data_IF_800224791997
#
_entry.id   IF_800224791997
#
_cell.length_a   1.000
_cell.length_b   1.000
_cell.length_c   1.000
_cell.angle_alpha   90.00
_cell.angle_beta   90.00
_cell.angle_gamma   90.00
#
_symmetry.space_group_name_H-M   'P 1'
#
loop_
_entity.id
_entity.type
_entity.pdbx_description
1 polymer ?
#
# COMPACT_ATOMS: atom_id res chain seq x y z
N UNK A 1 -52.69 15.63 6.25
CA UNK A 1 -50.68 15.97 5.34
C UNK A 1 -49.98 16.31 6.31
N UNK A 2 -50.29 16.79 7.24
CA UNK A 2 -49.06 17.22 8.17
C UNK A 2 -48.12 16.47 9.13
N UNK A 3 -49.21 15.97 9.58
CA UNK A 3 -48.27 14.35 10.62
C UNK A 3 -47.88 13.52 9.54
N UNK A 4 -48.01 12.77 8.48
CA UNK A 4 -47.63 12.06 7.89
C UNK A 4 -45.96 12.73 7.28
N UNK A 5 -45.58 13.95 6.91
CA UNK A 5 -44.19 14.50 6.24
C UNK A 5 -43.55 14.40 7.71
N UNK A 6 -44.25 14.49 8.79
CA UNK A 6 -43.38 14.73 9.91
C UNK A 6 -42.61 13.12 10.54
N UNK A 7 -43.23 12.43 10.70
CA UNK A 7 -42.75 11.39 10.40
C UNK A 7 -41.38 10.49 9.53
N UNK A 8 -42.08 10.55 8.35
CA UNK A 8 -40.91 10.72 7.14
C UNK A 8 -39.92 10.87 7.29
N UNK A 9 -39.88 12.25 8.04
CA UNK A 9 -39.12 13.17 7.77
C UNK A 9 -37.93 12.61 9.27
N UNK A 10 -38.95 12.43 10.26
CA UNK A 10 -37.90 12.21 11.48
C UNK A 10 -37.71 10.57 11.03
N UNK A 11 -38.09 9.68 10.51
CA UNK A 11 -37.34 8.73 9.65
C UNK A 11 -36.10 8.39 9.01
N UNK A 12 -36.26 9.18 8.30
CA UNK A 12 -35.00 10.05 7.30
C UNK A 12 -34.08 10.49 7.96
N UNK A 13 -34.23 11.17 9.13
CA UNK A 13 -33.12 11.82 9.98
C UNK A 13 -32.74 10.73 11.03
N UNK A 14 -33.55 9.75 11.07
CA UNK A 14 -32.97 8.89 11.32
C UNK A 14 -31.81 7.91 10.89
N UNK A 15 -32.39 7.43 10.01
CA UNK A 15 -32.11 7.04 8.77
C UNK A 15 -30.11 7.38 8.31
N UNK A 16 -30.08 9.21 8.71
CA UNK A 16 -28.97 9.61 8.01
C UNK A 16 -28.27 9.59 9.44
N UNK A 17 -28.74 9.38 10.46
CA UNK A 17 -27.75 9.56 11.69
C UNK A 17 -27.02 8.01 11.79
N UNK A 18 -28.37 6.87 11.52
CA UNK A 18 -27.39 5.72 11.27
C UNK A 18 -26.53 5.60 10.08
N UNK A 19 -26.60 6.00 9.09
CA UNK A 19 -26.07 5.70 7.78
C UNK A 19 -24.50 6.42 8.25
N UNK A 20 -24.25 7.18 9.36
CA UNK A 20 -22.94 8.08 9.63
C UNK A 20 -22.24 7.09 10.88
N UNK A 21 -23.25 6.14 11.10
CA UNK A 21 -22.71 5.22 12.11
C UNK A 21 -22.33 3.81 11.45
N UNK A 22 -22.85 3.71 10.62
CA UNK A 22 -22.76 1.97 9.52
C UNK A 22 -21.18 2.81 8.69
N UNK A 23 -20.09 3.30 9.06
CA UNK A 23 -18.93 3.40 8.76
C UNK A 23 -18.94 3.61 7.26
N UNK A 24 -17.73 4.12 6.31
CA UNK A 24 -17.96 4.71 5.15
C UNK A 24 -17.22 3.91 4.34
N UNK A 25 -17.39 3.43 2.66
CA UNK A 25 -16.31 2.82 2.13
C UNK A 25 -15.52 3.54 1.91
N UNK A 26 -14.36 3.07 1.84
CA UNK A 26 -12.79 3.62 1.55
C UNK A 26 -12.03 3.60 0.94
N UNK A 27 -11.74 4.17 -0.49
CA UNK A 27 -10.96 3.45 -1.91
C UNK A 27 -9.56 3.14 -0.98
N UNK A 28 -9.15 1.87 -0.95
CA UNK A 28 -8.24 1.13 -0.52
C UNK A 28 -7.19 0.96 -1.40
N UNK A 29 -5.86 1.21 -1.19
CA UNK A 29 -4.45 0.59 -2.11
C UNK A 29 -4.06 -0.60 -0.89
N UNK A 30 -3.93 -1.20 -1.21
CA UNK A 30 -2.95 -2.47 -0.63
C UNK A 30 -1.45 -2.70 -1.89
N UNK A 31 -0.74 -2.54 -0.94
CA UNK A 31 0.52 -2.60 -1.34
C UNK A 31 1.51 -1.61 -2.23
N UNK A 32 2.00 -0.50 -1.71
CA UNK A 32 2.27 0.77 -2.21
C UNK A 32 3.49 0.49 -1.90
N UNK A 33 4.99 0.57 -2.68
CA UNK A 33 5.92 1.02 -2.70
C UNK A 33 6.16 2.73 -2.52
N UNK A 34 7.44 2.94 -2.16
CA UNK A 34 7.48 4.67 -2.16
C UNK A 34 8.55 4.55 -2.24
N UNK A 35 9.38 6.13 -2.85
CA UNK A 35 11.04 6.61 -3.56
C UNK A 35 11.82 5.82 -2.37
N UNK A 36 11.37 5.53 -1.62
CA UNK A 36 12.47 4.85 -0.40
C UNK A 36 13.01 3.36 -0.99
N UNK A 37 11.96 2.90 -1.72
CA UNK A 37 11.82 1.27 -2.24
C UNK A 37 13.15 1.11 -3.43
N UNK A 38 14.48 0.32 -3.16
CA UNK A 38 15.00 0.13 -4.45
C UNK A 38 14.93 0.54 -5.74
N UNK A 39 13.47 -0.12 -5.82
CA UNK A 39 12.93 -0.79 -7.25
C UNK A 39 12.18 0.49 -7.95
N UNK A 40 11.75 1.51 -6.88
CA UNK A 40 10.99 2.07 -7.39
C UNK A 40 10.84 3.37 -8.47
N UNK A 41 10.00 3.47 -8.88
CA UNK A 41 11.00 4.61 -10.65
C UNK A 41 10.04 5.86 -10.30
N UNK A 42 9.24 6.18 -9.76
CA UNK A 42 8.23 6.93 -10.09
C UNK A 42 7.39 7.45 -10.83
N UNK A 43 7.71 7.85 -12.23
CA UNK A 43 7.22 7.14 -13.79
C UNK A 43 7.12 6.03 -14.10
N UNK A 44 6.32 5.35 -14.87
CA UNK A 44 6.40 4.17 -15.83
C UNK A 44 7.46 4.54 -16.66
N UNK A 45 7.10 6.02 -17.28
CA UNK A 45 8.35 5.86 -18.19
C UNK A 45 10.41 5.78 -17.84
N UNK A 46 10.10 6.04 -16.71
CA UNK A 46 11.88 5.54 -15.86
C UNK A 46 11.93 3.86 -15.98
N UNK A 47 10.64 3.32 -16.10
CA UNK A 47 10.91 1.85 -15.40
C UNK A 47 12.17 1.14 -16.52
N UNK A 48 11.98 1.61 -17.35
CA UNK A 48 12.92 0.74 -18.35
C UNK A 48 14.96 1.59 -18.36
N UNK A 49 14.70 2.38 -17.17
CA UNK A 49 16.03 3.24 -17.24
C UNK A 49 17.03 2.41 -16.17
N UNK A 50 18.56 1.71 -16.46
CA UNK A 50 19.34 1.19 -15.67
C UNK A 50 19.21 2.01 -14.62
N UNK A 51 19.92 1.75 -13.74
CA UNK A 51 20.33 2.11 -12.30
C UNK A 51 21.01 3.28 -12.03
N UNK A 52 22.20 3.28 -13.33
CA UNK A 52 23.22 3.65 -13.57
C UNK A 52 22.89 5.05 -14.22
N UNK A 53 21.57 5.14 -15.29
CA UNK A 53 20.86 5.94 -16.02
C UNK A 53 20.03 6.82 -14.75
N UNK A 54 19.00 6.13 -14.30
CA UNK A 54 18.06 6.67 -13.16
C UNK A 54 19.01 7.57 -12.26
N UNK A 55 19.96 7.12 -11.38
CA UNK A 55 20.71 7.76 -10.66
C UNK A 55 21.44 9.28 -11.20
N UNK A 56 21.53 8.98 -12.48
CA UNK A 56 21.77 10.52 -13.57
C UNK A 56 20.79 11.98 -13.46
N UNK A 57 19.53 10.91 -13.37
CA UNK A 57 18.30 11.86 -13.62
C UNK A 57 18.71 13.11 -12.39
N UNK A 58 18.42 14.55 -13.19
CA UNK A 58 18.59 15.77 -12.30
C UNK A 58 16.91 16.28 -11.82
N UNK A 59 17.22 17.24 -11.07
CA UNK A 59 15.59 18.01 -10.46
C UNK A 59 14.88 18.14 -11.46
N UNK A 60 15.85 18.74 -12.63
CA UNK A 60 14.98 19.19 -13.99
C UNK A 60 14.41 18.47 -14.90
N UNK A 61 14.70 16.84 -15.13
CA UNK A 61 14.22 16.10 -15.10
C UNK A 61 13.00 15.18 -14.50
N UNK A 62 13.20 15.86 -12.94
CA UNK A 62 12.06 15.11 -12.11
C UNK A 62 10.75 16.28 -12.09
N UNK A 63 11.18 17.46 -12.71
CA UNK A 63 10.20 18.82 -12.72
C UNK A 63 9.53 18.74 -13.79
N UNK A 64 10.59 18.53 -15.35
CA UNK A 64 9.78 18.21 -16.46
C UNK A 64 8.47 17.41 -16.41
N UNK A 65 9.03 15.61 -15.78
CA UNK A 65 7.70 14.75 -15.86
C UNK A 65 6.61 15.18 -14.89
N UNK A 66 7.51 16.42 -13.58
CA UNK A 66 5.78 16.25 -13.04
C UNK A 66 4.91 17.12 -13.80
N UNK A 67 5.59 18.23 -14.58
CA UNK A 67 4.77 19.11 -15.21
C UNK A 67 3.98 18.46 -16.81
N UNK A 68 4.66 17.01 -17.44
CA UNK A 68 4.44 16.28 -18.85
C UNK A 68 2.57 15.40 -17.72
N UNK A 69 3.30 15.10 -16.52
CA UNK A 69 1.42 14.17 -15.72
C UNK A 69 0.90 15.44 -15.29
N UNK A 70 0.78 16.65 -15.54
CA UNK A 70 -0.18 17.93 -14.89
C UNK A 70 -0.77 17.65 -13.52
N UNK A 71 0.66 17.29 -12.85
CA UNK A 71 0.51 16.73 -11.07
C UNK A 71 -0.23 18.14 -10.25
N UNK A 72 0.59 18.69 -10.80
CA UNK A 72 0.32 20.61 -10.21
C UNK A 72 0.13 21.47 -10.71
N UNK A 73 -0.37 22.34 -10.83
CA UNK A 73 -0.93 24.09 -11.36
C UNK A 73 0.49 24.61 -11.01
N UNK A 74 1.02 25.45 -12.44
CA UNK A 74 1.89 26.42 -12.26
C UNK A 74 2.53 26.74 -11.27
N UNK A 75 1.67 27.46 -10.52
CA UNK A 75 1.75 28.36 -9.27
C UNK A 75 2.80 27.68 -8.79
N UNK A 76 2.64 25.98 -8.40
CA UNK A 76 3.59 25.62 -7.12
C UNK A 76 4.57 25.40 -8.04
N UNK A 77 5.04 25.68 -8.76
CA UNK A 77 6.91 25.60 -9.20
C UNK A 77 7.61 27.01 -8.86
N UNK A 78 6.62 28.01 -8.55
CA UNK A 78 7.56 29.07 -8.38
C UNK A 78 7.09 30.04 -7.25
N UNK A 79 6.83 30.41 -6.25
CA UNK A 79 6.50 31.41 -5.59
C UNK A 79 6.58 32.53 -6.06
N UNK A 80 6.17 33.75 -5.34
CA UNK A 80 6.76 35.03 -5.11
C UNK A 80 7.97 35.69 -4.46
N UNK A 81 8.23 34.50 -3.89
CA UNK A 81 9.66 34.71 -3.39
C UNK A 81 10.64 33.79 -4.01
N UNK A 82 10.89 33.22 -5.00
CA UNK A 82 11.25 32.29 -5.68
C UNK A 82 11.25 30.96 -5.08
N UNK A 83 10.77 30.99 -4.25
CA UNK A 83 10.60 29.41 -3.46
C UNK A 83 9.59 28.41 -3.96
N UNK A 84 9.84 27.33 -4.21
CA UNK A 84 8.75 26.23 -4.88
C UNK A 84 8.03 25.41 -3.19
N UNK A 85 6.77 25.01 -3.45
CA UNK A 85 6.23 24.30 -2.13
C UNK A 85 6.96 22.56 -2.73
N UNK A 86 7.58 22.51 -4.12
CA UNK A 86 7.31 21.20 -4.57
C UNK A 86 9.40 20.59 -4.59
N UNK A 87 10.36 21.65 -4.39
CA UNK A 87 11.34 21.47 -4.13
C UNK A 87 11.81 21.93 -3.26
N UNK A 88 11.71 23.01 -2.99
CA UNK A 88 12.48 24.28 -1.68
C UNK A 88 12.28 23.44 -0.20
N UNK A 89 13.18 23.46 0.32
CA UNK A 89 12.94 23.26 1.99
C UNK A 89 13.10 22.03 2.29
N UNK A 90 13.38 21.31 1.59
CA UNK A 90 13.52 19.80 1.77
C UNK A 90 13.81 19.32 3.12
N UNK A 91 14.65 19.85 3.77
CA UNK A 91 15.59 19.68 4.77
C UNK A 91 14.41 19.84 6.02
N UNK A 92 14.05 21.01 5.90
CA UNK A 92 12.78 21.46 6.71
C UNK A 92 11.69 20.70 6.96
N UNK A 93 11.50 20.08 5.65
CA UNK A 93 10.20 18.88 5.34
C UNK A 93 10.38 17.45 5.96
N UNK A 94 11.76 17.40 6.55
CA UNK A 94 12.46 16.10 6.25
C UNK A 94 12.89 15.20 5.22
N UNK A 95 12.82 15.72 4.20
CA UNK A 95 13.42 15.08 3.16
C UNK A 95 15.33 14.96 3.19
N UNK A 96 15.96 13.94 2.44
CA UNK A 96 17.43 13.68 2.23
C UNK A 96 17.33 15.06 1.61
N UNK A 97 17.04 15.41 -0.11
CA UNK A 97 17.12 16.12 -1.11
C UNK A 97 15.79 16.67 -1.87
N UNK A 98 15.82 16.88 -2.63
CA UNK A 98 14.87 17.89 -3.31
C UNK A 98 14.27 16.59 -4.72
N UNK A 99 14.77 16.19 -4.97
CA UNK A 99 14.61 14.80 -5.74
C UNK A 99 13.71 13.53 -5.04
N UNK A 100 14.05 13.67 -4.04
CA UNK A 100 13.21 12.79 -2.76
C UNK A 100 12.38 13.52 -2.00
N UNK A 101 11.98 14.85 -2.12
CA UNK A 101 10.76 15.51 -1.86
C UNK A 101 10.17 15.62 -2.54
N UNK A 102 10.67 15.65 -4.08
CA UNK A 102 9.74 15.86 -4.91
C UNK A 102 8.96 14.47 -5.26
N UNK A 103 9.63 13.09 -5.43
CA UNK A 103 9.09 12.19 -5.39
C UNK A 103 8.31 11.53 -4.47
N UNK A 104 7.66 12.09 -3.36
CA UNK A 104 7.16 11.64 -1.78
C UNK A 104 5.80 12.73 -2.28
N UNK A 105 6.13 13.98 -2.49
CA UNK A 105 5.14 15.07 -3.16
C UNK A 105 4.09 14.60 -4.14
N UNK A 106 5.13 14.24 -5.32
CA UNK A 106 4.38 13.38 -6.44
C UNK A 106 3.31 11.90 -6.29
N UNK A 107 4.17 11.40 -5.42
CA UNK A 107 2.98 10.23 -4.94
C UNK A 107 2.18 10.50 -4.56
N UNK A 108 2.12 11.12 -3.63
CA UNK A 108 0.62 12.01 -2.34
C UNK A 108 0.11 12.42 -3.32
N UNK A 109 0.26 13.67 -4.19
CA UNK A 109 -0.24 14.46 -5.10
C UNK A 109 -1.48 12.83 -6.18
N UNK A 110 -0.58 12.10 -6.61
CA UNK A 110 -0.62 11.12 -7.63
C UNK A 110 -1.91 10.04 -6.66
N UNK A 111 -2.06 10.08 -5.23
CA UNK A 111 -2.87 9.51 -4.95
C UNK A 111 -4.24 10.31 -3.97
N UNK A 112 -3.78 11.38 -4.06
CA UNK A 112 -4.99 12.84 -4.39
C UNK A 112 -6.00 12.48 -5.45
N UNK A 113 -5.07 12.71 -6.51
CA UNK A 113 -6.11 12.60 -7.74
C UNK A 113 -7.01 11.86 -8.01
N UNK A 114 -5.90 10.59 -7.99
CA UNK A 114 -6.91 9.08 -7.68
C UNK A 114 -8.19 8.76 -6.35
N UNK A 115 -8.08 9.36 -5.71
CA UNK A 115 -9.62 9.78 -4.47
C UNK A 115 -9.29 8.01 -4.34
N UNK A 116 -7.83 8.31 -3.57
CA UNK A 116 -7.40 7.37 -2.53
C UNK A 116 -7.68 8.46 -1.05
N UNK A 117 -8.02 6.94 -0.57
CA UNK A 117 -8.47 7.41 1.13
C UNK A 117 -7.70 6.95 2.37
N UNK A 118 -7.09 5.15 1.75
CA UNK A 118 -6.27 4.61 2.65
C UNK A 118 -5.25 3.65 1.61
N UNK A 119 -3.95 3.99 2.27
CA UNK A 119 -2.71 3.14 1.54
C UNK A 119 -2.33 2.38 2.70
N UNK A 120 -2.01 1.48 2.48
CA UNK A 120 -0.76 0.38 3.03
C UNK A 120 0.49 0.53 2.40
N UNK A 121 1.47 1.89 3.11
CA UNK A 121 2.49 1.11 2.18
C UNK A 121 3.41 0.10 3.01
N UNK A 122 4.35 -0.30 2.08
CA UNK A 122 4.96 -1.27 1.63
C UNK A 122 6.39 -1.62 1.20
N UNK A 123 7.20 -0.98 1.55
CA UNK A 123 8.18 -1.13 0.92
C UNK A 123 9.59 -2.11 1.16
N UNK A 124 10.26 -2.65 -0.42
CA UNK A 124 11.10 -4.18 0.22
C UNK A 124 12.00 -3.85 1.41
N UNK A 125 11.69 -4.84 2.25
CA UNK A 125 12.52 -4.83 3.17
C UNK A 125 13.14 -3.35 4.27
N UNK A 126 12.08 -2.57 4.01
CA UNK A 126 12.14 -1.60 5.33
C UNK A 126 10.71 -0.49 5.32
N UNK A 127 10.89 -0.01 6.59
CA UNK A 127 9.64 0.69 6.66
C UNK A 127 10.02 1.93 7.15
N UNK A 128 11.23 2.71 6.38
CA UNK A 128 11.59 4.29 6.56
C UNK A 128 10.96 5.18 5.46
N UNK A 129 10.24 4.49 4.73
CA UNK A 129 9.19 5.73 3.73
C UNK A 129 7.96 6.02 4.52
N UNK A 130 7.39 5.18 5.39
CA UNK A 130 6.58 5.35 6.37
C UNK A 130 6.12 6.55 6.58
N UNK A 131 7.32 7.26 7.59
CA UNK A 131 7.04 8.61 8.14
C UNK A 131 7.29 9.55 7.02
N UNK A 132 8.04 9.29 5.74
CA UNK A 132 8.15 9.97 5.00
C UNK A 132 6.92 10.47 4.09
N UNK A 133 6.32 9.22 3.80
CA UNK A 133 5.23 9.32 3.34
C UNK A 133 3.44 9.79 3.71
N UNK A 134 3.59 10.19 5.38
CA UNK A 134 2.54 10.54 5.83
C UNK A 134 2.98 12.10 6.22
N UNK A 135 4.06 12.16 5.91
CA UNK A 135 5.14 13.85 5.74
C UNK A 135 4.61 14.76 4.61
N UNK A 136 4.61 13.93 3.20
CA UNK A 136 4.11 13.89 1.85
C UNK A 136 2.38 14.54 1.82
N UNK A 137 2.09 13.67 1.95
CA UNK A 137 0.61 13.52 2.11
C UNK A 137 -0.38 15.10 3.15
N UNK A 138 0.41 14.96 4.53
CA UNK A 138 -0.07 16.09 5.08
C UNK A 138 0.54 17.53 4.14
N UNK A 139 1.61 17.75 3.98
CA UNK A 139 1.83 18.94 2.85
C UNK A 139 1.16 18.77 1.73
N UNK A 140 0.40 17.61 1.22
CA UNK A 140 0.28 17.77 -0.41
C UNK A 140 -1.53 17.99 0.11
N UNK A 141 -2.14 17.41 1.17
CA UNK A 141 -3.53 17.96 1.35
C UNK A 141 -3.90 19.27 1.99
N UNK A 142 -2.98 20.13 2.40
CA UNK A 142 -2.68 21.43 2.67
C UNK A 142 -3.03 22.33 1.39
N UNK A 143 -2.63 21.79 0.32
CA UNK A 143 -2.87 22.58 -1.30
C UNK A 143 -3.80 22.63 -1.09
N UNK A 144 -4.05 24.19 -1.77
CA UNK A 144 -5.58 24.54 -2.60
C UNK A 144 -6.45 23.19 -3.59
N UNK A 145 -5.01 22.72 -4.51
CA UNK A 145 -6.09 21.88 -5.09
C UNK A 145 -6.71 20.57 -4.61
N UNK A 146 -6.15 20.51 -3.25
CA UNK A 146 -7.05 19.51 -2.66
C UNK A 146 -7.67 19.66 -1.89
N UNK A 147 -8.46 20.75 -1.57
CA UNK A 147 -9.24 21.76 -0.45
C UNK A 147 -10.28 20.80 -0.69
N UNK A 148 -11.04 20.07 0.56
CA UNK A 148 -12.38 19.32 0.60
C UNK A 148 -12.31 17.98 -0.12
N UNK A 149 -10.92 18.07 -0.24
CA UNK A 149 -11.03 15.88 -0.10
C UNK A 149 -10.24 15.25 1.20
N UNK A 150 -10.77 14.21 1.16
CA UNK A 150 -10.77 13.34 2.40
C UNK A 150 -9.34 13.41 2.62
N UNK A 151 -8.91 13.10 4.09
CA UNK A 151 -7.20 13.01 4.33
C UNK A 151 -7.09 11.68 4.02
N UNK A 152 -5.64 11.35 3.51
CA UNK A 152 -5.10 9.88 2.95
C UNK A 152 -4.55 9.28 4.96
N UNK A 153 -5.46 7.90 4.58
CA UNK A 153 -4.75 7.45 6.07
C UNK A 153 -3.84 6.50 5.38
N UNK A 154 -2.27 6.67 6.18
CA UNK A 154 -1.73 5.82 5.74
C UNK A 154 -1.46 4.59 7.28
N UNK A 155 -1.44 3.37 6.76
CA UNK A 155 -1.20 1.76 6.84
C UNK A 155 0.05 1.27 7.23
N UNK A 156 0.79 1.70 8.03
CA UNK A 156 2.30 0.51 8.13
C UNK A 156 1.98 -0.41 7.59
N UNK A 157 3.23 -1.01 6.45
CA UNK A 157 3.01 -2.31 6.06
C UNK A 157 5.01 -2.10 5.41
N UNK A 158 5.20 -3.58 5.66
CA UNK A 158 6.69 -3.72 4.85
C UNK A 158 6.36 -5.14 4.40
N UNK A 159 7.14 -4.87 2.68
CA UNK A 159 7.16 -6.24 2.10
C UNK A 159 8.38 -6.95 2.24
N UNK A 160 8.19 -8.00 3.11
CA UNK A 160 9.48 -9.27 2.81
C UNK A 160 9.89 -9.88 1.92
N UNK A 161 10.90 -9.68 0.86
CA UNK A 161 11.41 -10.85 0.24
C UNK A 161 12.21 -12.15 1.09
N UNK A 162 11.92 -12.72 0.98
CA UNK A 162 11.88 -13.91 1.52
C UNK A 162 13.35 -15.17 1.21
N UNK A 163 13.88 -16.00 1.67
CA UNK A 163 14.80 -16.85 1.09
C UNK A 163 14.18 -17.55 0.12
N UNK A 164 13.49 -17.85 0.14
CA UNK A 164 12.13 -19.02 -1.01
C UNK A 164 11.67 -18.31 -2.06
N UNK A 165 12.34 -16.79 -2.59
CA UNK A 165 11.59 -16.40 -3.04
C UNK A 165 9.97 -15.62 -3.68
N UNK A 166 9.93 -15.69 -1.93
CA UNK A 166 8.22 -15.52 -1.81
C UNK A 166 8.00 -14.06 -1.59
N UNK A 167 7.47 -13.32 -1.70
CA UNK A 167 7.48 -11.85 -1.25
C UNK A 167 6.05 -12.25 0.12
N UNK A 168 6.51 -11.79 1.10
CA UNK A 168 5.30 -11.61 2.35
C UNK A 168 5.07 -10.28 2.61
N UNK A 169 3.92 -9.39 2.28
CA UNK A 169 3.74 -8.35 3.20
C UNK A 169 2.92 -8.64 4.42
N UNK A 170 3.61 -7.84 5.09
CA UNK A 170 2.75 -7.20 6.72
C UNK A 170 2.23 -6.01 7.14
N UNK A 171 1.58 -6.27 7.00
CA UNK A 171 0.71 -4.82 7.58
C UNK A 171 0.47 -4.66 9.54
N UNK A 172 0.89 -3.67 10.19
CA UNK A 172 1.25 -3.79 11.25
C UNK A 172 0.53 -2.18 12.36
N UNK A 173 0.23 -2.12 13.15
CA UNK A 173 -0.04 -1.22 13.79
C UNK A 173 1.26 -0.27 14.33
N UNK A 174 1.16 1.11 14.51
CA UNK A 174 2.32 2.09 14.51
C UNK A 174 3.00 1.81 15.95
N UNK A 175 2.04 1.27 16.68
CA UNK A 175 2.46 1.21 18.18
C UNK A 175 3.55 -0.09 18.07
N UNK A 176 3.43 -0.96 17.35
CA UNK A 176 4.39 -2.16 16.88
C UNK A 176 5.16 -1.91 16.02
N UNK A 177 5.56 -0.61 15.06
CA UNK A 177 7.11 -0.70 14.69
C UNK A 177 8.51 -0.90 14.93
N UNK A 178 8.83 -0.91 16.03
CA UNK A 178 9.99 -1.28 16.67
C UNK A 178 10.16 -2.93 16.41
N UNK A 179 8.71 -3.41 16.14
CA UNK A 179 9.28 -5.57 16.65
C UNK A 179 9.40 -5.60 15.05
N UNK A 180 8.82 -4.81 14.36
CA UNK A 180 9.47 -5.06 12.47
C UNK A 180 10.96 -4.34 12.77
N UNK A 181 11.28 -3.04 13.00
CA UNK A 181 12.40 -2.71 12.80
C UNK A 181 13.32 -4.00 13.30
N UNK A 182 13.21 -3.80 14.75
CA UNK A 182 13.79 -5.17 15.18
C UNK A 182 14.34 -6.11 14.54
N UNK A 183 13.07 -6.96 13.69
CA UNK A 183 12.99 -7.76 13.13
C UNK A 183 13.87 -7.92 11.54
N UNK A 184 13.54 -6.72 10.95
CA UNK A 184 14.63 -6.12 10.27
C UNK A 184 15.86 -6.32 9.94
N UNK A 185 16.05 -5.78 11.05
CA UNK A 185 17.57 -5.77 11.90
C UNK A 185 18.42 -7.03 11.91
N UNK A 186 17.98 -7.78 12.46
CA UNK A 186 17.76 -9.24 12.36
C UNK A 186 18.12 -9.84 11.78
N UNK A 187 17.33 -10.36 10.78
CA UNK A 187 16.66 -11.07 9.96
C UNK A 187 17.01 -10.79 8.36
N UNK A 188 17.45 -9.86 8.01
CA UNK A 188 18.04 -8.75 6.46
C UNK A 188 19.32 -9.28 6.54
N UNK A 189 19.96 -9.51 5.21
CA UNK A 189 20.68 -9.59 4.41
C UNK A 189 21.71 -8.51 4.11
N UNK A 190 20.28 -7.95 3.68
CA UNK A 190 20.40 -6.40 3.21
C UNK A 190 19.20 -6.16 2.47
N UNK A 191 18.75 -4.52 1.99
CA UNK A 191 17.61 -4.57 1.81
C UNK A 191 17.21 -4.48 0.17
N UNK A 192 18.27 -5.28 -0.59
CA UNK A 192 18.39 -5.61 -1.74
C UNK A 192 18.23 -6.96 -1.71
N UNK A 193 18.81 -7.50 -0.87
CA UNK A 193 19.35 -9.00 -0.97
C UNK A 193 18.02 -9.69 -0.05
N UNK A 194 17.33 -8.84 0.67
CA UNK A 194 16.18 -9.49 1.45
C UNK A 194 16.28 -10.58 3.12
N UNK A 195 15.48 -11.22 3.01
CA UNK A 195 15.91 -11.99 4.18
C UNK A 195 16.32 -13.57 4.42
N UNK A 196 17.32 -14.02 4.58
CA UNK A 196 17.50 -15.24 4.82
C UNK A 196 16.47 -16.12 5.39
N UNK A 197 15.35 -15.34 5.83
CA UNK A 197 14.09 -16.41 6.37
C UNK A 197 12.98 -17.23 5.46
N UNK A 198 12.72 -17.86 5.83
CA UNK A 198 11.89 -18.67 4.44
C UNK A 198 10.51 -18.20 4.68
N UNK A 199 9.27 -17.46 3.67
CA UNK A 199 8.15 -17.06 3.75
C UNK A 199 7.40 -17.82 4.86
N UNK A 200 7.36 -19.34 5.46
CA UNK A 200 6.69 -19.86 6.64
C UNK A 200 7.51 -19.59 8.00
N UNK A 201 8.29 -19.12 7.59
CA UNK A 201 9.28 -18.47 9.81
C UNK A 201 8.26 -16.78 9.02
N UNK A 202 8.51 -16.24 8.28
CA UNK A 202 7.97 -14.98 8.15
C UNK A 202 6.41 -14.97 8.45
N UNK A 203 5.86 -15.83 7.66
CA UNK A 203 4.24 -15.87 8.26
C UNK A 203 4.36 -16.00 9.74
N UNK A 204 4.68 -17.23 10.08
CA UNK A 204 4.76 -17.82 11.33
C UNK A 204 5.14 -16.46 12.71
N UNK A 205 5.95 -16.02 12.41
CA UNK A 205 6.56 -15.40 13.19
C UNK A 205 5.31 -13.69 13.49
N UNK A 206 5.19 -13.52 12.41
CA UNK A 206 3.69 -11.90 12.50
C UNK A 206 2.66 -12.45 12.45
N UNK A 207 1.65 -13.75 12.51
CA UNK A 207 0.85 -14.15 12.82
C UNK A 207 0.68 -14.65 14.46
N UNK A 208 1.50 -14.53 15.03
CA UNK A 208 1.68 -14.73 16.33
C UNK A 208 1.79 -13.19 17.03
N UNK A 209 2.14 -12.26 16.50
CA UNK A 209 1.66 -10.76 16.72
C UNK A 209 0.39 -10.60 16.07
N UNK A 210 -0.24 -11.41 15.90
CA UNK A 210 -1.82 -11.00 15.20
C UNK A 210 -1.46 -9.85 14.18
N UNK A 211 -0.80 -9.42 13.45
CA UNK A 211 -0.15 -8.74 12.38
C UNK A 211 -0.97 -9.40 10.55
N UNK A 212 -1.48 -8.87 10.33
CA UNK A 212 -1.79 -8.92 8.75
C UNK A 212 -1.18 -9.16 8.06
N UNK A 213 -0.77 -10.83 7.47
CA UNK A 213 0.48 -11.06 6.82
C UNK A 213 -0.43 -11.80 5.12
N UNK A 214 -0.11 -11.49 4.51
CA UNK A 214 -0.33 -12.50 3.48
C UNK A 214 1.30 -12.90 2.47
N UNK A 215 0.81 -13.26 1.27
CA UNK A 215 1.94 -13.66 0.35
C UNK A 215 1.39 -12.73 -0.86
N UNK A 216 2.24 -11.94 -0.93
CA UNK A 216 2.03 -10.59 -1.88
C UNK A 216 2.26 -11.08 -3.51
N UNK A 217 1.38 -10.83 -4.34
CA UNK A 217 1.21 -11.01 -5.84
C UNK A 217 1.12 -12.59 -5.96
N UNK A 218 0.73 -13.58 -5.42
CA UNK A 218 1.29 -14.74 -5.67
C UNK A 218 0.82 -14.96 -7.24
N UNK A 219 0.10 -15.02 -7.74
CA UNK A 219 -0.08 -15.40 -9.30
C UNK A 219 1.32 -15.15 -10.08
N UNK A 220 1.94 -13.97 -9.53
CA UNK A 220 3.48 -14.15 -10.44
C UNK A 220 4.41 -14.50 -9.54
N UNK A 221 4.43 -15.18 -8.73
CA UNK A 221 5.15 -15.75 -7.67
C UNK A 221 5.56 -17.04 -8.47
N UNK A 222 7.05 -17.45 -8.33
CA UNK A 222 7.77 -19.05 -8.46
C UNK A 222 6.99 -19.91 -8.01
N UNK A 223 6.19 -20.03 -6.46
CA UNK A 223 5.19 -20.89 -6.11
C UNK A 223 4.10 -20.90 -6.96
N UNK A 224 3.58 -20.35 -7.86
CA UNK A 224 2.35 -20.12 -8.76
C UNK A 224 2.56 -21.15 -10.26
N UNK A 225 4.06 -20.07 -10.31
CA UNK A 225 4.36 -20.34 -12.38
C UNK A 225 5.29 -21.56 -12.14
N UNK A 226 6.30 -21.79 -11.38
CA UNK A 226 6.89 -23.10 -11.20
C UNK A 226 6.88 -23.91 -10.18
N UNK A 227 5.77 -25.03 -9.99
CA UNK A 227 5.35 -25.72 -8.80
C UNK A 227 6.21 -26.89 -8.59
N UNK A 228 7.61 -26.67 -9.48
CA UNK A 228 8.58 -27.76 -9.05
C UNK A 228 9.55 -27.26 -8.08
N UNK A 229 9.84 -25.70 -7.89
CA UNK A 229 10.64 -25.07 -7.15
C UNK A 229 10.73 -25.54 -5.57
N UNK A 230 9.04 -26.07 -5.33
CA UNK A 230 8.71 -26.38 -4.21
C UNK A 230 8.30 -27.61 -4.01
N UNK A 231 8.41 -28.47 -2.73
CA UNK A 231 8.40 -29.34 -2.34
C UNK A 231 6.51 -29.51 -1.92
N UNK A 232 5.68 -30.70 -2.50
CA UNK A 232 4.32 -30.95 -1.73
C UNK A 232 4.17 -30.85 -0.34
N UNK A 233 4.81 -31.34 0.05
CA UNK A 233 4.67 -30.67 1.85
C UNK A 233 5.11 -29.47 2.15
N UNK A 234 5.95 -28.65 1.64
CA UNK A 234 5.63 -27.23 2.11
C UNK A 234 5.03 -26.33 1.44
N UNK A 235 3.86 -26.43 0.02
CA UNK A 235 3.38 -25.96 -0.51
C UNK A 235 1.69 -26.54 0.65
N UNK A 236 1.58 -27.55 1.08
CA UNK A 236 0.70 -28.05 1.69
C UNK A 236 0.63 -27.68 3.20
N UNK A 237 1.71 -27.09 3.84
CA UNK A 237 2.01 -26.05 5.13
C UNK A 237 1.59 -24.84 4.48
N UNK A 238 2.43 -23.95 3.96
CA UNK A 238 2.03 -22.84 3.38
C UNK A 238 0.45 -22.68 3.27
N UNK A 239 -0.27 -23.10 2.32
CA UNK A 239 -1.58 -22.93 1.69
C UNK A 239 -2.53 -23.94 2.70
N UNK A 240 -2.41 -24.04 4.32
CA UNK A 240 -3.11 -24.23 5.37
C UNK A 240 -3.98 -23.09 5.93
N UNK A 241 -4.65 -23.55 6.63
CA UNK A 241 -6.18 -22.27 7.19
C UNK A 241 -4.69 -21.57 8.25
N UNK A 242 -3.80 -22.28 8.79
CA UNK A 242 -3.37 -21.71 9.70
C UNK A 242 -2.41 -20.74 9.44
N UNK A 243 -1.51 -20.99 8.31
CA UNK A 243 -0.72 -20.14 7.75
C UNK A 243 -1.03 -18.70 6.67
N UNK A 244 -2.31 -19.52 6.12
CA UNK A 244 -2.88 -18.46 4.99
C UNK A 244 -4.31 -17.95 5.06
N UNK A 245 -4.51 -17.00 5.44
CA UNK A 245 -5.87 -16.55 5.86
C UNK A 245 -6.08 -15.14 5.10
N UNK A 246 -5.14 -14.82 4.70
CA UNK A 246 -5.35 -13.93 3.11
C UNK A 246 -3.89 -14.03 2.33
N UNK A 247 -4.38 -14.11 0.82
CA UNK A 247 -3.00 -13.90 -0.14
C UNK A 247 -3.48 -12.75 -0.88
N UNK A 248 -2.39 -12.29 -1.34
CA UNK A 248 -2.45 -11.30 -2.64
C UNK A 248 -2.41 -11.86 -4.28
N UNK A 249 -3.44 -11.08 -4.44
CA UNK A 249 -3.13 -10.91 -5.91
C UNK A 249 -3.16 -9.99 -6.57
N UNK A 250 -2.31 -9.86 -7.84
CA UNK A 250 -2.07 -8.91 -8.81
C UNK A 250 -3.18 -8.28 -9.63
N UNK A 251 -4.20 -9.20 -9.46
CA UNK A 251 -5.48 -8.82 -10.36
C UNK A 251 -6.89 -9.55 -9.81
N UNK A 252 -8.22 -9.07 -10.66
CA UNK A 252 -9.29 -9.92 -9.78
C UNK A 252 -9.55 -11.31 -11.00
N UNK A 253 -8.80 -10.98 -11.87
CA UNK A 253 -9.09 -12.45 -12.92
C UNK A 253 -8.24 -13.62 -12.19
N UNK A 254 -7.47 -13.42 -11.84
CA UNK A 254 -6.36 -14.34 -11.25
C UNK A 254 -7.10 -15.14 -10.07
N UNK A 255 -8.48 -14.64 -9.43
CA UNK A 255 -8.29 -15.03 -8.31
C UNK A 255 -8.94 -16.72 -8.42
N UNK A 256 -9.89 -16.43 -9.71
CA UNK A 256 -10.09 -18.23 -9.80
C UNK A 256 -9.33 -19.24 -9.81
N UNK A 257 -8.28 -18.54 -10.79
CA UNK A 257 -6.58 -19.55 -11.27
C UNK A 257 -6.07 -20.09 -9.65
N UNK A 258 -5.74 -19.06 -9.10
CA UNK A 258 -5.00 -19.12 -7.46
C UNK A 258 -5.92 -19.90 -6.38
N UNK A 259 -7.01 -19.18 -6.45
CA UNK A 259 -8.29 -20.62 -5.42
C UNK A 259 -8.13 -21.76 -6.00
N UNK A 260 -8.35 -21.72 -7.42
CA UNK A 260 -8.44 -23.38 -8.09
C UNK A 260 -7.20 -24.03 -7.96
N UNK A 261 -6.05 -23.55 -7.71
CA UNK A 261 -4.92 -23.94 -7.49
C UNK A 261 -4.55 -24.49 -5.85
N UNK A 262 -4.55 -23.09 -5.23
CA UNK A 262 -4.89 -23.76 -3.75
C UNK A 262 -5.95 -25.02 -3.55
N UNK A 263 -6.88 -25.06 -4.04
CA UNK A 263 -7.52 -26.48 -3.51
C UNK A 263 -7.20 -27.55 -4.25
N UNK A 264 -6.20 -27.16 -5.28
CA UNK A 264 -5.83 -28.83 -5.64
C UNK A 264 -4.47 -29.30 -4.53
N UNK A 265 -3.86 -28.50 -3.80
CA UNK A 265 -3.01 -29.04 -2.69
C UNK A 265 -3.41 -28.81 -1.82
N UNK A 266 -4.88 -28.26 -1.19
CA UNK A 266 -5.29 -28.38 0.25
C UNK A 266 -6.70 -28.17 -0.15
N UNK A 267 -7.39 -29.05 0.20
CA UNK A 267 -9.13 -29.20 0.01
C UNK A 267 -9.79 -28.32 1.36
N UNK A 268 -10.76 -27.31 1.12
CA UNK A 268 -11.40 -26.66 2.47
C UNK A 268 -10.22 -25.43 2.77
N UNK A 269 -9.20 -25.11 1.84
CA UNK A 269 -8.48 -24.13 2.70
C UNK A 269 -9.37 -22.81 1.26
N UNK A 270 -9.70 -21.76 2.18
CA UNK A 270 -10.62 -20.11 1.32
C UNK A 270 -9.93 -19.09 1.70
N UNK A 271 -8.61 -18.72 1.35
CA UNK A 271 -7.72 -17.70 1.90
C UNK A 271 -9.15 -16.14 1.42
N UNK A 272 -8.75 -15.43 1.94
CA UNK A 272 -9.54 -13.70 1.68
C UNK A 272 -8.60 -13.50 0.55
N UNK A 273 -9.24 -12.96 -0.97
CA UNK A 273 -8.22 -12.51 -2.12
C UNK A 273 -8.05 -10.93 -1.13
N UNK A 274 -6.58 -10.54 -1.73
CA UNK A 274 -6.57 -9.03 -1.62
C UNK A 274 -6.16 -8.27 -2.49
N UNK A 275 -6.57 -7.52 -3.55
CA UNK A 275 -6.22 -6.58 -5.01
C UNK A 275 -4.86 -6.30 -4.08
N UNK A 276 -3.71 -6.76 -4.67
CA UNK A 276 -2.52 -6.10 -4.62
C UNK A 276 -2.24 -5.37 -5.59
N UNK A 277 -1.60 -4.14 -5.90
CA UNK A 277 -1.49 -3.35 -6.52
C UNK A 277 -0.11 -3.30 -6.84
N UNK A 278 1.03 -3.56 -5.85
CA UNK A 278 2.37 -3.83 -6.11
C UNK A 278 3.12 -2.60 -7.14
N UNK A 279 2.80 -1.65 -5.83
CA UNK A 279 2.82 -0.12 -6.96
C UNK A 279 4.01 0.44 -7.14
N UNK A 280 4.81 0.25 -8.28
CA UNK A 280 6.45 0.51 -8.31
C UNK A 280 6.46 2.56 -8.83
N UNK A 281 5.32 2.75 -9.71
CA UNK A 281 5.40 3.92 -10.33
C UNK A 281 3.85 4.76 -9.88
N UNK A 282 3.70 5.89 -10.07
CA UNK A 282 2.52 6.47 -9.66
C UNK A 282 1.08 6.30 -10.87
N UNK A 283 1.32 5.37 -11.84
CA UNK A 283 0.28 5.04 -12.82
C UNK A 283 -0.44 3.88 -12.53
N UNK A 284 0.29 3.18 -11.60
CA UNK A 284 -0.43 2.23 -10.23
C UNK A 284 -1.46 2.15 -9.46
N UNK A 285 -1.24 3.70 -9.49
CA UNK A 285 -2.11 4.09 -8.36
C UNK A 285 -3.79 4.38 -8.57
N UNK A 286 -3.94 4.15 -9.92
CA UNK A 286 -5.29 3.67 -10.30
C UNK A 286 -5.69 2.36 -10.77
N UNK A 287 -5.13 1.28 -10.57
CA UNK A 287 -5.42 -0.08 -10.96
C UNK A 287 -5.62 -0.99 -9.62
N UNK A 288 -6.59 -1.56 -9.80
CA UNK A 288 -7.00 -2.69 -8.40
C UNK A 288 -7.34 -1.85 -7.10
N UNK A 289 -7.92 -0.52 -7.06
CA UNK A 289 -8.27 -0.64 -5.44
C UNK A 289 -9.50 -1.25 -4.93
N UNK A 290 -9.19 -1.42 -3.59
CA UNK A 290 -10.38 -1.97 -2.65
C UNK A 290 -10.93 -1.65 -2.33
N UNK A 291 -12.23 -1.50 -2.00
CA UNK A 291 -13.35 -1.04 -1.37
C UNK A 291 -13.74 -1.71 0.41
N UNK A 292 -13.22 -0.61 1.26
CA UNK A 292 -12.97 -1.20 2.61
C UNK A 292 -13.42 -0.49 3.40
N UNK A 293 -14.81 -1.10 3.95
CA UNK A 293 -16.25 -0.28 4.83
C UNK A 293 -15.46 -0.03 6.18
N UNK A 294 -15.01 0.96 6.43
CA UNK A 294 -14.70 1.45 8.01
C UNK A 294 -15.55 2.73 8.99
N UNK A 295 -15.70 2.38 9.75
CA UNK A 295 -15.84 3.02 11.09
C UNK A 295 -15.20 4.30 11.38
N UNK A 296 -13.55 4.28 11.24
CA UNK A 296 -12.84 5.05 11.04
C UNK A 296 -11.44 4.27 10.70
N UNK A 297 -11.09 5.34 9.68
CA UNK A 297 -9.80 4.58 9.28
C UNK A 297 -8.73 4.38 9.89
N UNK A 298 -8.19 2.83 10.09
CA UNK A 298 -7.18 2.70 10.69
C UNK A 298 -6.50 1.15 10.57
N UNK A 299 -5.42 1.15 11.25
CA UNK A 299 -5.03 -0.85 11.07
C UNK A 299 -6.06 -1.26 11.56
N UNK A 300 -6.28 -0.99 12.75
CA UNK A 300 -7.53 -1.74 13.86
C UNK A 300 -8.91 -2.26 12.84
N UNK A 301 -9.47 -1.18 12.36
CA UNK A 301 -10.35 -1.02 11.50
C UNK A 301 -10.12 -1.84 10.11
N UNK A 302 -9.24 -1.68 9.49
CA UNK A 302 -8.82 -3.00 8.20
C UNK A 302 -8.79 -4.31 8.88
N UNK A 303 -7.62 -4.11 9.70
CA UNK A 303 -7.96 -5.70 10.32
C UNK A 303 -9.37 -6.20 10.76
N UNK A 304 -10.09 -6.07 11.38
CA UNK A 304 -11.44 -6.02 12.03
C UNK A 304 -11.99 -6.28 10.21
N UNK A 305 -11.91 -5.02 9.21
CA UNK A 305 -13.09 -5.19 7.91
C UNK A 305 -12.63 -6.87 7.95
N UNK A 306 -11.46 -7.05 7.22
CA UNK A 306 -10.98 -8.35 6.70
C UNK A 306 -11.43 -9.61 7.53
N UNK A 307 -11.68 -9.67 8.70
CA UNK A 307 -11.70 -10.45 9.63
C UNK A 307 -13.99 -11.07 9.51
N UNK A 308 -14.24 -9.63 8.64
CA UNK A 308 -15.52 -10.23 8.88
C UNK A 308 -16.20 -10.31 7.59
N UNK A 309 -15.46 -10.49 6.69
CA UNK A 309 -15.81 -11.40 5.38
C UNK A 309 -15.41 -12.57 5.14
N UNK A 310 -15.24 -13.35 6.21
CA UNK A 310 -15.34 -14.97 6.43
C UNK A 310 -17.52 -15.19 6.65
N UNK A 311 -18.09 -14.84 6.53
CA UNK A 311 -19.01 -14.79 6.71
C UNK A 311 -19.64 -15.17 5.29
#
# INVERSE_FOLDING_TARGET
MGKENNEIKKAYDELLKTKNKCGKYSKTLFHIHTPVSHDYRLFKVWNDLSEKEWNKLSVEDYLLEVKNNKLFPEEYFKTKDGDSIIYNNYQKNGFENEKEQISFLVVAQSLYRENISTIVVSDHNTISGIKKMEKAIKIVSELNINKGKEYIEVINGVEISCADRIHVLVAFPNEKSEIIKKWLEENLMGIKEGSYKASLDVIDTFNKEEFITYIAHINSSDIFKDGKLFTNAYKKKLFSKEYLKYIGVSNKDSISNVRNYISKINKGVNPFFILDNDSHYIENHSINPMWIKFSKRSYKQLKESLSEYDV
#
